data_IF_133397739695
#
_entry.id   IF_133397739695
#
_cell.length_a   1.000
_cell.length_b   1.000
_cell.length_c   1.000
_cell.angle_alpha   90.00
_cell.angle_beta   90.00
_cell.angle_gamma   90.00
#
_symmetry.space_group_name_H-M   'P 1'
#
loop_
_entity.id
_entity.type
_entity.pdbx_description
1 polymer ?
#
# COMPACT_ATOMS: atom_id res chain seq x y z
N UNK A 1 36.44 -17.45 -36.89
CA UNK A 1 36.10 -16.10 -35.51
C UNK A 1 35.41 -15.66 -35.69
N UNK A 2 33.88 -15.20 -34.67
CA UNK A 2 33.29 -13.90 -34.87
C UNK A 2 33.34 -13.97 -33.48
N UNK A 3 33.71 -12.84 -32.82
CA UNK A 3 33.87 -12.74 -31.32
C UNK A 3 32.40 -11.17 -31.49
N UNK A 4 31.72 -11.21 -30.20
CA UNK A 4 31.03 -10.25 -30.01
C UNK A 4 29.32 -10.02 -29.77
N UNK A 5 28.90 -11.02 -29.39
CA UNK A 5 27.23 -11.22 -28.94
C UNK A 5 26.90 -11.19 -27.26
N UNK A 6 27.78 -10.80 -26.63
CA UNK A 6 27.46 -11.16 -25.07
C UNK A 6 27.10 -10.57 -24.19
N UNK A 7 27.57 -9.24 -24.64
CA UNK A 7 27.06 -8.18 -23.80
C UNK A 7 25.85 -7.76 -23.92
N UNK A 8 25.37 -7.25 -24.80
CA UNK A 8 23.53 -6.56 -25.12
C UNK A 8 22.61 -7.10 -24.26
N UNK A 9 22.67 -8.32 -23.97
CA UNK A 9 21.51 -9.17 -23.74
C UNK A 9 21.35 -9.15 -21.73
N UNK A 10 22.55 -8.93 -21.00
CA UNK A 10 22.43 -8.44 -19.45
C UNK A 10 21.88 -7.34 -19.49
N UNK A 11 21.99 -5.79 -20.27
CA UNK A 11 22.15 -4.48 -20.28
C UNK A 11 20.27 -4.50 -20.40
N UNK A 12 19.73 -5.17 -21.01
CA UNK A 12 18.24 -4.99 -21.57
C UNK A 12 17.24 -5.77 -19.87
N UNK A 13 17.95 -6.61 -19.00
CA UNK A 13 17.26 -7.17 -18.10
C UNK A 13 17.13 -6.17 -16.91
N UNK A 14 18.42 -5.70 -16.79
CA UNK A 14 18.73 -5.32 -15.68
C UNK A 14 17.89 -3.18 -16.08
N UNK A 15 18.09 -2.60 -16.80
CA UNK A 15 17.13 -1.98 -17.38
C UNK A 15 15.46 -2.09 -16.95
N UNK A 16 15.40 -2.78 -17.53
CA UNK A 16 13.91 -2.91 -17.63
C UNK A 16 13.18 -3.30 -15.97
N UNK A 17 14.60 -4.40 -15.09
CA UNK A 17 14.29 -4.21 -13.73
C UNK A 17 13.94 -3.23 -12.88
N UNK A 18 14.94 -1.97 -13.15
CA UNK A 18 15.24 -0.47 -12.51
C UNK A 18 13.57 0.10 -12.88
N UNK A 19 13.18 0.17 -14.50
CA UNK A 19 11.83 0.61 -14.38
C UNK A 19 10.75 0.25 -14.14
N UNK A 20 10.62 -1.07 -14.17
CA UNK A 20 9.19 -1.45 -13.35
C UNK A 20 8.84 -1.25 -12.06
N UNK A 21 10.67 -1.24 -11.07
CA UNK A 21 10.48 -0.97 -9.45
C UNK A 21 10.02 0.26 -9.86
N UNK A 22 10.71 1.38 -10.20
CA UNK A 22 10.22 2.30 -9.98
C UNK A 22 9.14 3.43 -9.99
N UNK A 23 8.57 2.96 -11.63
CA UNK A 23 7.39 3.40 -11.91
C UNK A 23 6.53 2.51 -11.20
N UNK A 24 6.46 1.47 -10.34
CA UNK A 24 5.92 0.75 -9.46
C UNK A 24 5.91 1.90 -7.88
N UNK A 25 6.78 1.90 -7.67
CA UNK A 25 7.01 2.68 -6.49
C UNK A 25 6.04 4.41 -6.73
N UNK A 26 5.21 5.16 -7.93
CA UNK A 26 4.84 6.30 -7.75
C UNK A 26 3.64 5.70 -8.24
N UNK A 27 3.57 4.82 -8.75
CA UNK A 27 1.55 3.89 -8.38
C UNK A 27 1.39 3.59 -7.18
N UNK A 28 2.00 2.85 -5.83
CA UNK A 28 1.40 2.12 -5.35
C UNK A 28 0.97 2.98 -4.33
N UNK A 29 1.34 4.14 -3.78
CA UNK A 29 1.54 5.05 -3.22
C UNK A 29 -0.48 5.52 -3.16
N UNK A 30 -0.78 5.81 -4.53
CA UNK A 30 -1.85 6.63 -4.97
C UNK A 30 -2.73 5.40 -4.98
N UNK A 31 -2.51 4.17 -5.07
CA UNK A 31 -4.03 3.25 -5.34
C UNK A 31 -3.89 2.60 -3.55
N UNK A 32 -2.79 2.70 -3.19
CA UNK A 32 -3.34 2.27 -1.16
C UNK A 32 -3.70 3.45 -0.69
N UNK A 33 -3.91 5.03 -0.98
CA UNK A 33 -4.61 5.43 -0.45
C UNK A 33 -5.32 5.37 -0.85
N UNK A 34 -6.13 5.11 -1.82
CA UNK A 34 -7.60 4.52 -2.71
C UNK A 34 -8.39 3.06 -1.70
N UNK A 35 -7.77 2.37 -1.08
CA UNK A 35 -8.09 1.06 -0.48
C UNK A 35 -7.86 0.70 0.73
N UNK A 36 -7.31 1.51 1.67
CA UNK A 36 -7.15 1.38 3.23
C UNK A 36 -6.74 -0.04 3.33
N UNK A 37 -5.51 0.28 3.84
CA UNK A 37 -4.47 -1.02 4.45
C UNK A 37 -4.44 -2.06 3.71
N UNK A 38 -3.75 -2.62 3.11
CA UNK A 38 -2.63 -3.28 2.56
C UNK A 38 -0.90 -3.30 3.26
N UNK A 39 -0.50 -3.83 3.97
CA UNK A 39 0.77 -3.38 4.43
C UNK A 39 1.10 -4.17 3.63
N UNK A 40 2.86 -3.16 3.29
CA UNK A 40 3.51 -3.46 2.03
C UNK A 40 4.54 -4.54 2.58
N UNK A 41 4.71 -6.10 2.26
CA UNK A 41 5.19 -6.72 2.67
C UNK A 41 6.85 -5.97 2.91
N UNK A 42 7.74 -6.50 4.15
CA UNK A 42 8.86 -6.02 4.34
C UNK A 42 10.12 -6.50 3.01
N UNK A 43 10.02 -7.27 2.23
CA UNK A 43 10.55 -7.90 0.95
C UNK A 43 10.85 -6.72 0.18
N UNK A 44 9.31 -5.70 -0.25
CA UNK A 44 9.64 -4.44 -0.92
C UNK A 44 10.05 -2.97 -0.32
N UNK A 45 9.82 -3.02 1.22
CA UNK A 45 10.41 -2.21 1.85
C UNK A 45 12.35 -2.47 1.56
N UNK A 46 12.82 -3.67 1.34
CA UNK A 46 14.46 -3.45 1.06
C UNK A 46 14.98 -3.19 -0.37
N UNK A 47 13.63 -2.98 -1.25
CA UNK A 47 13.90 -2.59 -2.83
C UNK A 47 14.69 -1.12 -2.87
N UNK A 48 13.50 -0.26 -1.85
CA UNK A 48 13.41 1.13 -1.47
C UNK A 48 14.96 1.51 -0.81
N UNK A 49 15.26 0.85 0.61
CA UNK A 49 16.32 1.18 1.15
C UNK A 49 17.52 1.46 0.26
N UNK A 50 18.26 2.26 -0.11
CA UNK A 50 19.26 2.31 -0.88
C UNK A 50 20.55 1.69 0.16
N UNK A 51 20.49 0.80 -0.27
CA UNK A 51 22.13 -0.23 0.68
C UNK A 51 23.29 1.05 0.21
N UNK A 52 24.49 1.68 0.73
CA UNK A 52 25.06 1.67 0.55
C UNK A 52 25.90 1.43 -1.23
N UNK A 53 25.93 2.04 -2.24
CA UNK A 53 26.44 1.09 -3.25
C UNK A 53 28.26 2.31 -3.89
N UNK A 54 28.69 1.47 -2.67
CA UNK A 54 30.00 1.64 -4.21
C UNK A 54 30.17 1.17 -5.05
N UNK A 55 29.56 -0.09 -5.41
CA UNK A 55 29.60 -1.11 -6.02
C UNK A 55 28.92 -0.93 -7.51
N UNK A 56 27.58 -0.19 -7.24
CA UNK A 56 26.77 0.64 -8.50
C UNK A 56 26.89 1.60 -9.28
N UNK A 57 27.89 2.58 -8.02
CA UNK A 57 28.24 3.81 -8.89
C UNK A 57 29.79 3.32 -9.65
N UNK A 58 30.46 2.06 -9.46
CA UNK A 58 31.43 1.26 -10.65
C UNK A 58 31.17 1.60 -11.60
N UNK A 59 29.46 0.29 -11.58
CA UNK A 59 29.01 0.45 -13.02
C UNK A 59 28.63 1.38 -14.27
N UNK A 60 28.13 2.54 -13.32
CA UNK A 60 27.72 3.76 -13.88
C UNK A 60 28.88 4.34 -14.46
N UNK A 61 30.31 4.64 -13.86
CA UNK A 61 31.68 5.04 -14.61
C UNK A 61 32.03 3.96 -15.23
N UNK A 62 31.82 2.92 -15.26
CA UNK A 62 32.38 2.25 -16.38
C UNK A 62 31.81 2.01 -17.38
N UNK A 63 30.00 2.37 -17.15
CA UNK A 63 29.05 2.63 -18.63
C UNK A 63 29.11 3.87 -18.88
N UNK A 64 30.20 5.07 -18.26
CA UNK A 64 30.48 6.89 -19.11
C UNK A 64 29.49 7.54 -18.99
N UNK A 65 28.45 7.08 -17.82
CA UNK A 65 26.93 7.53 -17.40
C UNK A 65 27.01 8.15 -16.20
N UNK A 66 28.36 8.27 -15.33
CA UNK A 66 28.28 8.86 -14.05
C UNK A 66 29.15 10.31 -14.08
N UNK A 67 28.42 11.44 -13.83
CA UNK A 67 28.63 12.48 -13.49
C UNK A 67 29.41 12.73 -12.25
N UNK A 68 30.81 13.65 -12.20
CA UNK A 68 31.18 13.89 -10.60
C UNK A 68 30.47 15.08 -10.84
N UNK A 69 29.82 16.03 -9.19
CA UNK A 69 29.38 17.07 -9.07
C UNK A 69 30.76 17.76 -8.19
N UNK A 70 30.73 19.16 -8.59
CA UNK A 70 31.74 19.82 -7.82
C UNK A 70 30.85 21.03 -6.85
N UNK A 71 31.30 21.55 -5.98
CA UNK A 71 30.99 22.82 -5.27
C UNK A 71 32.09 23.34 -4.71
N UNK A 72 32.46 24.70 -5.30
CA UNK A 72 33.78 25.02 -5.22
C UNK A 72 34.70 24.67 -5.08
N UNK A 73 34.81 23.38 -6.61
CA UNK A 73 35.81 22.97 -6.62
C UNK A 73 36.06 21.51 -5.44
N UNK A 74 35.45 21.45 -4.72
CA UNK A 74 35.27 20.21 -4.08
C UNK A 74 34.34 18.99 -4.38
N UNK A 75 34.49 17.96 -4.59
CA UNK A 75 33.12 16.90 -4.73
C UNK A 75 32.64 16.83 -3.94
N UNK A 76 31.27 17.13 -4.59
CA UNK A 76 29.96 17.54 -3.11
C UNK A 76 29.16 15.95 -4.06
N UNK A 77 29.28 15.47 -4.86
CA UNK A 77 28.22 14.26 -5.53
C UNK A 77 28.25 13.84 -6.58
N UNK A 78 27.75 12.64 -6.98
CA UNK A 78 27.27 12.40 -8.17
C UNK A 78 26.25 12.48 -9.00
N UNK A 79 25.90 12.79 -10.32
CA UNK A 79 24.95 12.53 -10.94
C UNK A 79 24.44 11.54 -12.40
N UNK A 80 23.77 10.50 -11.99
CA UNK A 80 23.34 9.58 -13.51
C UNK A 80 22.41 9.48 -13.93
N UNK A 81 22.35 9.84 -15.20
CA UNK A 81 21.09 10.26 -16.32
C UNK A 81 20.68 8.51 -16.83
N UNK A 82 19.20 8.20 -16.68
CA UNK A 82 18.92 7.05 -17.80
C UNK A 82 17.90 7.35 -18.49
N UNK A 83 18.16 6.69 -19.62
CA UNK A 83 17.37 7.14 -21.01
C UNK A 83 16.73 6.04 -21.46
N UNK A 84 15.32 6.36 -22.31
CA UNK A 84 14.77 5.21 -22.97
C UNK A 84 15.03 4.81 -24.10
N UNK A 85 14.44 3.98 -24.47
CA UNK A 85 14.93 2.76 -26.17
C UNK A 85 15.01 3.88 -27.01
N UNK A 86 14.32 5.08 -27.20
CA UNK A 86 14.77 6.18 -27.99
C UNK A 86 15.20 7.15 -27.80
N UNK A 87 16.25 7.55 -27.02
CA UNK A 87 16.90 8.33 -25.81
C UNK A 87 16.34 9.43 -25.26
N UNK A 88 15.17 9.47 -25.04
CA UNK A 88 14.48 10.19 -24.17
C UNK A 88 14.91 10.40 -22.34
N UNK A 89 15.14 11.19 -21.85
CA UNK A 89 15.36 11.30 -20.17
C UNK A 89 14.35 10.57 -19.34
N UNK A 90 14.46 9.36 -19.00
CA UNK A 90 13.54 8.92 -18.21
C UNK A 90 13.65 8.93 -16.68
N UNK A 91 15.04 8.93 -16.04
CA UNK A 91 15.52 10.01 -14.94
C UNK A 91 16.88 10.23 -14.67
N UNK A 92 16.61 10.71 -13.94
CA UNK A 92 18.07 11.64 -12.73
C UNK A 92 18.15 11.13 -11.58
N UNK A 93 19.36 10.37 -11.02
CA UNK A 93 19.92 10.46 -9.96
C UNK A 93 20.65 11.11 -9.07
N UNK A 94 20.45 11.82 -8.41
CA UNK A 94 21.06 12.85 -7.32
C UNK A 94 22.08 11.99 -6.27
N UNK A 95 23.94 11.67 -5.78
CA UNK A 95 23.88 10.75 -5.06
C UNK A 95 25.07 11.27 -4.05
N UNK A 96 25.10 11.55 -2.66
CA UNK A 96 26.12 12.06 -2.16
C UNK A 96 27.53 11.83 -2.01
N UNK A 97 28.65 12.25 -1.87
CA UNK A 97 30.07 11.70 -2.02
C UNK A 97 30.12 10.10 -1.07
N UNK A 98 29.26 9.91 -0.32
CA UNK A 98 29.18 8.22 -0.35
C UNK A 98 28.47 7.14 -0.64
N UNK A 99 27.92 7.85 -1.76
CA UNK A 99 27.34 6.93 -2.66
C UNK A 99 25.65 7.36 -2.16
N UNK A 100 25.19 7.92 -1.57
CA UNK A 100 23.96 7.71 -0.64
C UNK A 100 22.98 8.83 -2.00
N UNK A 101 21.76 7.70 -2.48
CA UNK A 101 21.06 8.51 -3.24
C UNK A 101 20.13 9.35 -2.61
N UNK A 102 20.48 10.89 -2.82
CA UNK A 102 19.82 12.05 -2.23
C UNK A 102 18.63 12.69 -2.72
N UNK A 103 18.54 12.29 -3.82
CA UNK A 103 17.44 12.81 -5.38
C UNK A 103 17.32 12.02 -6.52
N UNK A 104 16.24 11.87 -6.25
CA UNK A 104 15.41 10.70 -7.97
C UNK A 104 14.20 11.87 -8.42
N UNK A 105 15.15 11.90 -9.80
CA UNK A 105 13.91 12.58 -10.82
C UNK A 105 13.36 11.29 -11.56
N UNK A 106 11.88 11.68 -12.03
CA UNK A 106 11.13 11.66 -13.15
C UNK A 106 10.62 11.94 -13.98
N UNK A 107 10.97 11.66 -15.42
CA UNK A 107 10.26 12.53 -16.67
C UNK A 107 9.51 11.58 -17.35
N UNK A 108 8.66 12.20 -18.07
CA UNK A 108 7.86 12.25 -19.19
C UNK A 108 8.41 11.38 -20.30
N UNK A 109 8.27 11.14 -21.26
CA UNK A 109 8.79 11.00 -22.93
C UNK A 109 9.20 12.32 -23.65
N UNK A 110 8.42 13.22 -23.42
CA UNK A 110 8.44 14.21 -23.74
C UNK A 110 9.69 15.04 -23.03
N UNK A 111 10.09 14.88 -22.14
CA UNK A 111 10.89 15.48 -20.96
C UNK A 111 10.25 16.28 -20.19
N UNK A 112 9.44 16.39 -19.75
CA UNK A 112 8.66 16.97 -18.43
C UNK A 112 8.94 16.55 -17.39
N UNK A 113 9.01 16.82 -16.33
CA UNK A 113 9.36 16.55 -14.93
C UNK A 113 8.15 15.97 -14.56
N UNK A 114 7.76 14.53 -13.96
CA UNK A 114 6.92 14.09 -13.44
C UNK A 114 6.80 14.45 -11.91
N UNK A 115 8.00 14.56 -11.34
CA UNK A 115 7.67 14.43 -9.98
C UNK A 115 9.20 13.92 -9.41
N UNK A 116 9.81 14.07 -8.23
CA UNK A 116 11.16 13.60 -7.76
C UNK A 116 10.87 13.28 -6.31
N UNK A 117 11.83 12.60 -5.66
CA UNK A 117 12.22 12.00 -4.44
C UNK A 117 13.05 12.16 -3.96
N UNK A 118 13.03 13.12 -2.37
CA UNK A 118 14.16 13.14 -1.73
C UNK A 118 14.30 12.65 -0.90
N UNK A 119 15.98 11.63 -0.26
CA UNK A 119 16.19 10.73 0.75
C UNK A 119 17.27 11.92 1.81
N UNK A 120 16.84 11.42 3.19
CA UNK A 120 17.66 11.91 3.93
C UNK A 120 17.75 10.49 5.03
N UNK A 121 19.29 10.61 5.30
CA UNK A 121 20.08 9.37 5.93
C UNK A 121 20.44 10.35 7.02
N UNK A 122 20.89 9.15 8.04
CA UNK A 122 21.73 9.03 9.56
C UNK A 122 22.75 9.03 9.25
N UNK A 123 23.67 9.08 10.16
CA UNK A 123 25.71 9.03 10.47
C UNK A 123 25.69 7.91 10.15
N UNK A 124 24.87 7.10 9.83
CA UNK A 124 25.59 5.29 10.08
C UNK A 124 25.23 4.87 8.16
N UNK A 125 24.26 6.11 7.66
CA UNK A 125 23.88 6.13 6.01
C UNK A 125 22.58 5.05 6.05
N UNK A 126 21.90 4.91 7.05
CA UNK A 126 20.00 4.70 7.21
C UNK A 126 19.69 5.57 6.22
N UNK A 127 18.47 5.37 5.25
CA UNK A 127 17.65 6.24 5.10
C UNK A 127 16.88 6.12 5.83
N UNK A 128 16.33 7.67 6.82
CA UNK A 128 15.39 7.64 7.36
C UNK A 128 14.57 8.29 7.29
N UNK A 129 14.51 8.89 6.66
CA UNK A 129 13.17 9.52 5.93
C UNK A 129 13.02 9.83 4.09
N UNK A 130 12.08 10.01 3.56
CA UNK A 130 11.77 9.91 2.36
C UNK A 130 10.68 10.79 1.54
N UNK A 131 10.46 11.83 1.06
CA UNK A 131 10.05 12.93 0.88
C UNK A 131 9.74 12.94 -0.59
N UNK A 132 8.42 12.35 -1.53
CA UNK A 132 8.13 12.78 -2.58
C UNK A 132 7.00 13.90 -2.79
N UNK A 133 7.79 14.74 -3.98
CA UNK A 133 7.19 16.17 -4.53
C UNK A 133 6.59 16.01 -6.02
N UNK A 134 5.86 16.37 -6.52
CA UNK A 134 4.80 16.43 -7.91
C UNK A 134 5.85 17.37 -8.74
N UNK A 135 5.53 17.72 -9.87
CA UNK A 135 6.27 18.43 -10.87
C UNK A 135 6.48 19.86 -10.50
N UNK A 136 5.20 20.44 -9.48
CA UNK A 136 5.81 21.46 -9.45
C UNK A 136 6.62 22.32 -8.41
N UNK A 137 6.77 21.08 -7.81
CA UNK A 137 7.85 20.99 -6.25
C UNK A 137 6.78 21.11 -4.83
N UNK A 138 5.52 20.55 -5.32
CA UNK A 138 4.55 20.35 -4.08
C UNK A 138 4.99 18.91 -3.44
N UNK A 139 5.07 18.98 -2.42
CA UNK A 139 5.26 17.63 -1.14
C UNK A 139 4.00 17.20 -1.66
N UNK A 140 3.47 15.82 -1.63
CA UNK A 140 2.13 15.26 -1.61
C UNK A 140 2.56 13.59 -0.42
N UNK A 141 3.84 13.53 -0.28
CA UNK A 141 3.73 12.13 0.64
C UNK A 141 5.23 12.18 1.52
N UNK A 142 5.11 11.72 2.53
CA UNK A 142 6.72 12.23 3.35
C UNK A 142 6.63 10.86 3.96
N UNK A 143 7.64 9.30 4.61
CA UNK A 143 7.61 8.76 5.17
C UNK A 143 9.27 8.67 6.21
N UNK A 144 9.16 8.09 7.47
CA UNK A 144 10.12 7.99 8.19
C UNK A 144 10.34 6.91 8.38
N UNK A 145 11.40 6.10 8.28
CA UNK A 145 12.17 4.44 8.77
C UNK A 145 12.96 4.35 9.96
N UNK A 146 12.56 3.77 10.51
CA UNK A 146 13.53 3.02 11.40
C UNK A 146 14.56 2.39 10.61
N UNK A 147 15.62 2.17 12.00
CA UNK A 147 17.16 1.08 11.71
C UNK A 147 16.81 0.22 10.86
N UNK A 148 15.60 -0.81 10.63
CA UNK A 148 15.49 -2.26 10.09
C UNK A 148 15.15 -1.91 9.16
N UNK A 149 14.21 -0.39 8.65
CA UNK A 149 13.55 -0.05 7.45
C UNK A 149 12.37 -0.38 6.96
N UNK A 150 11.57 -0.42 8.48
CA UNK A 150 10.06 -0.48 8.21
C UNK A 150 9.90 1.25 8.77
N UNK A 151 8.73 1.46 7.85
CA UNK A 151 7.59 2.67 7.99
C UNK A 151 7.33 2.57 9.23
N UNK A 152 7.97 3.64 10.19
CA UNK A 152 7.08 4.18 10.98
C UNK A 152 6.26 5.18 10.97
N UNK A 153 6.05 6.15 10.32
CA UNK A 153 5.74 7.64 9.97
C UNK A 153 5.35 7.40 8.87
N UNK A 154 4.14 7.58 8.32
CA UNK A 154 3.78 8.54 6.57
C UNK A 154 2.73 9.42 6.84
N UNK A 155 3.26 10.50 6.15
CA UNK A 155 2.49 11.60 6.18
C UNK A 155 1.89 12.01 4.88
N UNK A 156 0.39 12.02 4.70
CA UNK A 156 -0.12 13.01 3.13
C UNK A 156 -0.74 14.23 3.09
N UNK A 157 -0.37 14.85 1.99
CA UNK A 157 -0.58 15.84 2.04
C UNK A 157 -1.41 16.26 0.84
N UNK A 158 -2.23 17.22 0.51
CA UNK A 158 -3.08 17.64 -0.07
C UNK A 158 -3.11 19.26 -0.59
N UNK A 159 -2.31 19.79 -1.55
CA UNK A 159 -1.91 20.60 -1.76
C UNK A 159 -1.02 21.67 -1.05
N UNK A 160 -0.49 20.93 -0.49
CA UNK A 160 0.73 21.03 0.40
C UNK A 160 0.68 21.18 1.98
N UNK A 161 -0.78 20.85 1.96
CA UNK A 161 -0.82 20.81 3.34
C UNK A 161 -0.91 19.47 3.93
N UNK A 162 -0.76 18.96 5.23
CA UNK A 162 -1.15 17.73 5.24
C UNK A 162 -2.05 17.42 6.07
N UNK A 163 -2.69 16.23 5.63
CA UNK A 163 -4.24 15.88 5.91
C UNK A 163 -4.42 14.76 6.51
N UNK A 164 -3.45 13.78 6.52
CA UNK A 164 -3.34 12.51 6.75
C UNK A 164 -1.87 12.19 7.51
N UNK A 165 -1.62 11.29 8.81
CA UNK A 165 -0.88 11.37 9.12
C UNK A 165 -0.73 9.53 10.04
N UNK A 166 0.14 8.79 9.38
CA UNK A 166 -0.19 7.16 9.94
C UNK A 166 1.14 6.92 10.72
N UNK A 167 1.05 6.37 12.07
CA UNK A 167 2.37 6.02 12.83
C UNK A 167 1.91 4.68 13.19
N UNK A 168 3.16 3.39 12.83
CA UNK A 168 3.29 2.33 12.69
C UNK A 168 4.32 1.65 13.87
N UNK A 169 3.89 0.69 14.35
CA UNK A 169 4.41 0.36 15.00
C UNK A 169 5.17 -1.54 15.23
N UNK A 170 6.30 -1.75 15.10
CA UNK A 170 6.38 -2.94 14.91
C UNK A 170 7.11 -3.98 16.06
N UNK A 171 7.05 -5.16 16.01
CA UNK A 171 7.84 -5.93 16.92
C UNK A 171 9.06 -6.23 16.40
N UNK A 172 10.17 -6.83 17.50
CA UNK A 172 10.96 -7.38 16.98
C UNK A 172 11.91 -8.10 15.80
N UNK A 173 10.60 -8.70 15.30
CA UNK A 173 10.82 -9.82 14.27
C UNK A 173 10.45 -8.84 13.31
N UNK A 174 9.99 -7.52 13.58
CA UNK A 174 9.34 -6.90 11.97
C UNK A 174 7.90 -7.27 11.36
N UNK A 175 7.34 -6.97 12.35
CA UNK A 175 5.92 -7.69 12.27
C UNK A 175 5.16 -6.42 12.71
N UNK A 176 4.12 -5.62 12.26
CA UNK A 176 3.47 -4.68 12.55
C UNK A 176 2.61 -5.35 13.45
N UNK A 177 2.29 -4.49 14.85
CA UNK A 177 1.49 -4.78 15.73
C UNK A 177 0.57 -3.79 15.88
N UNK A 178 0.97 -2.27 15.90
CA UNK A 178 -0.11 -1.66 16.24
C UNK A 178 0.06 -0.25 14.58
N UNK A 179 -0.52 0.35 14.54
CA UNK A 179 -1.13 1.80 13.12
C UNK A 179 -1.99 2.67 14.02
N UNK A 180 -1.62 4.10 13.96
CA UNK A 180 -2.75 4.83 14.71
C UNK A 180 -2.74 5.69 13.05
N UNK A 181 -3.92 6.32 12.73
CA UNK A 181 -4.25 7.18 11.63
C UNK A 181 -5.09 8.37 12.09
N UNK A 182 -3.76 9.57 12.15
CA UNK A 182 -4.59 11.05 11.89
C UNK A 182 -5.13 11.44 10.85
N UNK A 183 -6.45 12.33 10.59
CA UNK A 183 -7.08 12.92 9.87
C UNK A 183 -7.14 14.11 10.29
N UNK A 184 -6.36 15.67 9.42
CA UNK A 184 -6.63 16.54 10.24
C UNK A 184 -5.96 17.53 11.44
N UNK A 185 -4.79 16.12 11.83
CA UNK A 185 -4.17 16.18 13.07
C UNK A 185 -5.18 15.50 14.34
N UNK A 186 -6.18 14.90 13.78
CA UNK A 186 -7.35 14.19 15.19
C UNK A 186 -6.89 12.90 14.79
N UNK A 187 -6.58 11.93 16.08
CA UNK A 187 -6.52 10.51 16.20
C UNK A 187 -8.03 10.33 15.08
N UNK A 188 -7.83 9.29 14.72
CA UNK A 188 -9.07 8.84 13.92
C UNK A 188 -9.53 6.99 14.22
N UNK A 189 -8.43 6.45 13.91
CA UNK A 189 -8.24 4.93 14.33
C UNK A 189 -7.09 4.41 14.99
N UNK A 190 -6.90 3.32 15.48
CA UNK A 190 -6.27 2.53 16.03
C UNK A 190 -6.19 1.48 15.80
N UNK A 191 -5.44 0.74 15.27
CA UNK A 191 -5.30 -0.73 14.27
C UNK A 191 -4.69 -1.55 15.60
N UNK A 192 -4.86 -2.73 15.96
CA UNK A 192 -4.23 -3.54 16.46
C UNK A 192 -4.30 -5.10 15.62
N UNK A 193 -3.05 -5.57 15.29
CA UNK A 193 -2.04 -7.08 14.83
C UNK A 193 -2.16 -7.85 15.07
N UNK A 194 -2.34 -9.03 14.49
CA UNK A 194 -1.71 -10.38 15.32
C UNK A 194 -0.55 -10.70 14.39
N UNK A 195 0.39 -11.71 15.45
CA UNK A 195 2.22 -12.01 14.36
C UNK A 195 1.38 -13.03 13.15
N UNK A 196 0.42 -13.24 12.63
CA UNK A 196 0.07 -12.97 11.03
C UNK A 196 -0.42 -12.24 10.09
N UNK A 197 0.12 -10.76 10.99
CA UNK A 197 -0.73 -9.64 10.15
C UNK A 197 -2.26 -9.54 10.30
N UNK A 198 -3.11 -9.84 10.60
CA UNK A 198 -4.29 -9.99 11.04
C UNK A 198 -4.90 -8.78 11.57
N UNK A 199 -5.51 -8.30 11.06
CA UNK A 199 -6.09 -6.60 11.94
C UNK A 199 -7.57 -7.52 12.80
N UNK A 200 -6.95 -7.56 14.24
CA UNK A 200 -7.20 -8.03 15.50
C UNK A 200 -8.46 -7.05 16.29
N UNK A 201 -7.77 -5.83 15.97
CA UNK A 201 -8.83 -4.81 16.66
C UNK A 201 -8.99 -3.61 15.78
N UNK A 202 -9.77 -2.62 15.83
CA UNK A 202 -9.87 -1.11 15.03
C UNK A 202 -10.77 -0.27 16.17
N UNK A 203 -10.29 0.86 16.73
CA UNK A 203 -10.74 1.38 17.44
C UNK A 203 -11.23 3.17 16.67
N UNK A 204 -12.49 3.28 16.37
CA UNK A 204 -13.11 4.31 15.95
C UNK A 204 -12.58 5.84 16.69
N UNK A 205 -12.15 6.78 16.55
CA UNK A 205 -12.52 8.13 17.50
C UNK A 205 -13.35 9.02 16.37
N UNK A 206 -13.81 10.28 16.98
CA UNK A 206 -14.81 10.88 16.12
C UNK A 206 -14.13 12.58 16.21
N UNK A 207 -14.76 13.62 15.72
CA UNK A 207 -14.07 14.85 15.25
C UNK A 207 -12.91 15.84 16.54
N UNK A 208 -13.41 15.41 17.62
CA UNK A 208 -13.12 15.99 18.94
C UNK A 208 -11.98 14.80 19.67
N UNK A 209 -11.78 13.78 18.71
CA UNK A 209 -10.75 12.79 19.06
C UNK A 209 -11.03 11.97 20.46
N UNK A 210 -12.28 11.53 20.64
CA UNK A 210 -13.17 11.24 21.44
C UNK A 210 -13.35 10.05 20.65
N UNK A 211 -13.44 8.25 21.84
CA UNK A 211 -13.52 6.94 21.30
C UNK A 211 -15.51 6.67 20.72
N UNK A 212 -15.22 6.97 19.63
CA UNK A 212 -16.82 6.45 19.08
C UNK A 212 -17.34 4.93 19.32
N UNK A 213 -16.26 4.14 19.00
CA UNK A 213 -16.27 2.95 19.30
C UNK A 213 -15.03 1.70 18.92
N UNK A 214 -15.75 0.59 18.56
CA UNK A 214 -14.23 -0.14 18.71
C UNK A 214 -15.06 -1.29 17.60
N UNK A 215 -14.01 -2.51 16.73
CA UNK A 215 -14.37 -4.04 16.85
C UNK A 215 -13.51 -4.45 16.80
N UNK A 216 -13.95 -6.01 16.81
CA UNK A 216 -12.98 -6.94 17.27
C UNK A 216 -12.98 -8.16 16.26
N UNK A 217 -11.67 -8.41 15.72
CA UNK A 217 -12.04 -9.61 14.60
C UNK A 217 -11.45 -10.89 15.22
N UNK A 218 -12.06 -12.03 14.21
CA UNK A 218 -11.43 -13.54 14.94
C UNK A 218 -10.88 -14.01 13.46
N UNK A 219 -9.87 -15.04 13.19
CA UNK A 219 -9.60 -15.28 11.77
C UNK A 219 -9.11 -17.02 12.35
N UNK A 220 -9.35 -17.69 10.90
CA UNK A 220 -9.28 -19.21 11.31
C UNK A 220 -7.44 -19.66 10.64
N UNK A 221 -7.33 -20.51 10.58
CA UNK A 221 -5.76 -20.75 10.28
C UNK A 221 -5.39 -20.71 8.78
N UNK A 222 -5.83 -20.28 8.10
CA UNK A 222 -6.08 -20.18 6.96
C UNK A 222 -6.44 -18.62 6.38
N UNK A 223 -6.48 -17.17 7.65
CA UNK A 223 -6.43 -15.91 7.43
C UNK A 223 -7.57 -15.82 6.93
N UNK A 224 -8.74 -16.61 6.94
CA UNK A 224 -10.28 -15.58 6.69
C UNK A 224 -10.42 -15.21 8.17
N UNK A 225 -11.32 -14.57 7.71
CA UNK A 225 -12.05 -13.39 8.95
C UNK A 225 -13.79 -14.54 9.07
N UNK A 226 -13.65 -15.02 10.45
CA UNK A 226 -14.66 -15.98 10.49
C UNK A 226 -15.72 -15.50 12.05
N UNK A 227 -15.17 -14.18 12.25
CA UNK A 227 -16.02 -13.34 12.95
C UNK A 227 -15.54 -11.59 12.88
N UNK A 228 -16.84 -11.17 13.36
CA UNK A 228 -16.80 -9.73 13.44
C UNK A 228 -17.60 -9.29 14.28
N UNK A 229 -17.15 -8.19 15.80
CA UNK A 229 -17.88 -7.96 16.79
C UNK A 229 -17.73 -6.39 16.77
N UNK A 230 -19.06 -5.26 16.96
CA UNK A 230 -18.74 -4.02 17.43
C UNK A 230 -19.47 -3.92 19.00
N UNK A 231 -18.39 -2.75 19.04
CA UNK A 231 -18.72 -2.28 20.39
C UNK A 231 -18.92 -1.07 20.43
N UNK A 232 -19.59 -0.09 21.40
CA UNK A 232 -20.23 1.40 21.36
C UNK A 232 -18.83 1.26 22.61
N UNK A 233 -18.66 2.76 22.61
CA UNK A 233 -16.80 3.24 23.74
C UNK A 233 -17.35 2.95 25.18
N UNK A 234 -18.23 2.24 25.47
CA UNK A 234 -18.12 1.49 26.94
C UNK A 234 -17.70 0.04 27.05
N UNK A 235 -17.74 -0.02 25.69
CA UNK A 235 -17.42 -2.00 26.14
C UNK A 235 -19.04 -2.14 25.93
N UNK A 236 -20.31 -2.19 25.41
CA UNK A 236 -21.33 -2.99 25.28
C UNK A 236 -20.95 -3.17 23.95
N UNK A 237 -21.62 -4.46 23.47
CA UNK A 237 -21.56 -5.42 22.17
C UNK A 237 -23.07 -4.88 21.77
N UNK A 238 -22.61 -4.43 20.31
CA UNK A 238 -23.83 -3.41 19.28
C UNK A 238 -24.19 -5.00 18.56
N UNK A 239 -23.63 -5.57 18.11
CA UNK A 239 -23.77 -6.69 17.48
C UNK A 239 -22.70 -7.63 17.02
N UNK A 240 -22.72 -8.80 16.42
CA UNK A 240 -21.61 -9.15 15.65
C UNK A 240 -22.16 -10.26 14.35
N UNK A 241 -20.90 -10.49 13.15
CA UNK A 241 -21.06 -11.08 12.64
C UNK A 241 -20.47 -12.37 12.04
N UNK A 242 -20.86 -13.79 11.58
CA UNK A 242 -20.47 -14.62 11.36
C UNK A 242 -19.99 -14.68 10.09
N UNK A 243 -18.96 -15.63 9.62
CA UNK A 243 -18.41 -15.81 8.20
C UNK A 243 -18.40 -17.20 7.72
N UNK A 244 -18.48 -17.67 7.06
CA UNK A 244 -18.37 -19.40 6.55
C UNK A 244 -17.77 -18.75 5.01
N UNK A 245 -16.64 -20.14 5.25
CA UNK A 245 -16.02 -20.08 3.16
C UNK A 245 -15.84 -21.46 3.19
N UNK A 246 -15.96 -21.50 1.71
CA UNK A 246 -15.16 -23.19 0.79
C UNK A 246 -13.84 -23.15 1.08
N UNK A 247 -13.62 -24.32 0.76
CA UNK A 247 -12.24 -24.44 0.70
C UNK A 247 -11.00 -23.90 -0.37
N UNK A 248 -11.83 -23.30 -0.77
CA UNK A 248 -10.63 -22.02 -1.87
C UNK A 248 -10.61 -20.99 -1.11
N UNK A 249 -11.33 -20.19 0.04
CA UNK A 249 -11.46 -19.17 0.86
C UNK A 249 -12.53 -18.39 0.26
N UNK A 250 -13.80 -18.57 -0.64
CA UNK A 250 -14.57 -17.98 -1.09
C UNK A 250 -15.65 -17.95 -0.03
N UNK A 251 -16.22 -16.65 -0.09
CA UNK A 251 -17.36 -16.55 0.99
C UNK A 251 -18.39 -17.24 0.70
N UNK A 252 -19.13 -18.20 1.58
CA UNK A 252 -20.44 -19.11 1.23
C UNK A 252 -21.23 -18.25 2.07
N UNK A 253 -21.13 -18.35 3.04
CA UNK A 253 -22.15 -17.41 3.82
C UNK A 253 -21.75 -16.05 4.83
N UNK A 254 -22.70 -15.40 5.01
CA UNK A 254 -22.34 -14.03 6.31
C UNK A 254 -23.75 -13.97 7.19
N UNK A 255 -24.04 -14.11 8.36
CA UNK A 255 -24.89 -13.96 9.28
C UNK A 255 -24.64 -12.79 10.22
N UNK A 256 -25.78 -11.92 10.55
CA UNK A 256 -25.61 -11.08 11.46
C UNK A 256 -26.47 -11.03 12.66
N UNK A 257 -26.03 -11.03 13.71
CA UNK A 257 -26.46 -11.23 15.06
C UNK A 257 -26.89 -9.81 15.91
N UNK A 258 -27.87 -9.69 16.31
CA UNK A 258 -27.80 -8.71 17.74
C UNK A 258 -26.98 -9.26 18.55
N UNK A 259 -27.07 -8.01 20.00
CA UNK A 259 -26.13 -8.31 20.73
C UNK A 259 -26.98 -9.44 22.00
N UNK A 260 -28.33 -9.92 21.63
CA UNK A 260 -28.35 -10.83 22.65
C UNK A 260 -28.36 -12.17 21.69
N UNK A 261 -28.21 -12.27 20.76
CA UNK A 261 -27.83 -13.39 19.94
C UNK A 261 -28.74 -14.00 18.82
N UNK A 262 -29.83 -12.59 18.87
CA UNK A 262 -30.96 -13.06 17.86
C UNK A 262 -30.06 -13.14 16.04
N UNK A 263 -30.53 -14.21 15.47
CA UNK A 263 -30.08 -13.54 14.42
C UNK A 263 -31.20 -12.35 13.37
N UNK A 264 -30.64 -11.31 13.18
CA UNK A 264 -31.07 -10.48 12.22
C UNK A 264 -31.53 -10.61 10.66
N UNK A 265 -30.50 -11.22 10.06
CA UNK A 265 -30.61 -11.30 8.63
C UNK A 265 -29.09 -12.29 8.34
N UNK A 266 -29.23 -12.81 6.94
CA UNK A 266 -28.08 -13.42 6.46
C UNK A 266 -27.86 -13.38 5.25
N UNK A 267 -27.21 -13.51 4.86
CA UNK A 267 -26.74 -13.45 3.03
C UNK A 267 -25.84 -14.70 2.82
N UNK A 268 -26.34 -14.94 1.35
CA UNK A 268 -25.21 -16.17 0.66
C UNK A 268 -24.89 -15.93 -0.46
N UNK A 269 -23.52 -16.35 -1.12
CA UNK A 269 -22.64 -16.44 -1.77
C UNK A 269 -22.47 -17.34 -2.60
N UNK A 270 -22.85 -17.01 -4.11
CA UNK A 270 -22.55 -18.12 -4.99
C UNK A 270 -21.62 -17.99 -5.70
N UNK A 271 -20.61 -18.44 -6.59
CA UNK A 271 -19.11 -18.37 -7.34
C UNK A 271 -19.24 -19.79 -8.30
N UNK A 272 -18.72 -19.14 -9.35
CA UNK A 272 -18.44 -20.37 -10.78
C UNK A 272 -17.24 -21.38 -10.62
N UNK A 273 -17.31 -22.02 -11.32
CA UNK A 273 -15.85 -23.15 -11.13
C UNK A 273 -14.41 -21.75 -11.55
N UNK A 274 -14.34 -20.97 -11.78
CA UNK A 274 -13.25 -19.92 -12.22
C UNK A 274 -12.71 -19.15 -10.66
N UNK A 275 -13.47 -19.23 -9.62
CA UNK A 275 -13.48 -18.06 -8.33
C UNK A 275 -14.29 -17.03 -9.17
N UNK A 276 -15.17 -16.53 -9.84
CA UNK A 276 -16.38 -15.61 -10.02
C UNK A 276 -17.22 -15.77 -9.03
N UNK A 277 -17.38 -14.48 -8.66
CA UNK A 277 -18.88 -14.63 -7.70
C UNK A 277 -20.37 -14.26 -8.91
N UNK A 278 -20.73 -15.40 -8.39
CA UNK A 278 -22.21 -15.40 -9.68
C UNK A 278 -23.34 -14.84 -8.91
N UNK A 279 -24.04 -14.74 -7.67
CA UNK A 279 -24.97 -14.29 -7.15
C UNK A 279 -24.89 -14.11 -5.67
N UNK A 280 -25.41 -13.37 -4.82
CA UNK A 280 -25.49 -12.77 -3.65
C UNK A 280 -26.82 -12.67 -3.19
N UNK A 281 -27.68 -13.20 -2.42
CA UNK A 281 -29.20 -13.44 -1.99
C UNK A 281 -29.00 -12.97 -0.68
N UNK A 282 -30.01 -11.85 -0.17
CA UNK A 282 -30.00 -11.39 1.75
C UNK A 282 -31.45 -12.36 2.21
N UNK A 283 -31.11 -12.34 3.11
CA UNK A 283 -32.53 -13.74 3.63
C UNK A 283 -32.94 -12.86 5.34
N UNK A 284 -34.00 -12.76 5.46
CA UNK A 284 -34.44 -12.06 6.81
C UNK A 284 -33.99 -13.37 8.00
N UNK A 285 -34.01 -12.76 8.89
CA UNK A 285 -34.27 -14.32 10.42
C UNK A 285 -35.35 -14.98 10.05
N UNK A 286 -36.42 -14.78 9.38
CA UNK A 286 -37.27 -16.36 9.11
C UNK A 286 -37.02 -16.67 8.03
N UNK A 287 -36.24 -16.62 7.18
CA UNK A 287 -35.79 -17.24 5.63
C UNK A 287 -36.64 -16.58 4.87
N UNK A 288 -36.98 -15.22 5.02
CA UNK A 288 -37.80 -14.71 4.06
C UNK A 288 -36.73 -13.56 3.27
N UNK A 289 -36.75 -13.81 1.18
CA UNK A 289 -35.64 -13.72 0.40
C UNK A 289 -35.79 -12.01 0.57
N UNK A 290 -34.55 -10.90 1.15
CA UNK A 290 -34.98 -9.19 1.13
C UNK A 290 -35.07 -9.07 -0.51
N UNK A 291 -33.99 -9.69 -0.76
CA UNK A 291 -32.93 -8.98 -2.15
C UNK A 291 -31.78 -9.85 -2.63
N UNK A 292 -31.61 -9.60 -3.93
CA UNK A 292 -30.59 -10.26 -3.88
C UNK A 292 -29.73 -9.20 -6.19
N UNK A 293 -28.59 -10.38 -5.52
CA UNK A 293 -27.65 -9.18 -6.69
C UNK A 293 -27.38 -10.21 -7.79
N UNK A 294 -27.24 -10.44 -8.92
CA UNK A 294 -27.00 -11.07 -9.98
C UNK A 294 -25.92 -10.71 -11.01
N UNK A 295 -25.11 -11.00 -11.62
CA UNK A 295 -24.15 -11.40 -12.75
C UNK A 295 -24.42 -11.48 -14.01
N UNK A 296 -25.12 -10.14 -14.65
CA UNK A 296 -25.63 -10.89 -15.87
C UNK A 296 -24.99 -11.04 -17.32
N UNK A 297 -25.17 -11.42 -18.41
CA UNK A 297 -24.68 -12.20 -18.89
C UNK A 297 -23.43 -11.29 -19.97
N UNK A 298 -23.59 -9.68 -19.62
CA UNK A 298 -22.36 -9.21 -20.01
C UNK A 298 -21.21 -8.77 -18.96
N UNK A 299 -21.35 -9.07 -17.59
CA UNK A 299 -20.70 -9.21 -16.74
C UNK A 299 -20.90 -7.81 -16.01
N UNK A 300 -22.46 -7.46 -15.79
CA UNK A 300 -22.55 -6.24 -15.21
C UNK A 300 -23.45 -7.01 -13.33
N UNK A 301 -23.46 -6.67 -12.75
CA UNK A 301 -24.35 -6.55 -11.80
C UNK A 301 -25.26 -6.03 -11.08
N UNK A 302 -26.51 -6.77 -11.48
CA UNK A 302 -27.82 -6.11 -11.11
C UNK A 302 -28.24 -6.44 -10.26
N UNK A 303 -29.25 -5.58 -9.19
CA UNK A 303 -29.94 -5.35 -7.89
C UNK A 303 -31.27 -5.79 -8.30
N UNK A 304 -31.67 -7.11 -7.61
CA UNK A 304 -33.32 -6.77 -7.90
C UNK A 304 -34.10 -7.26 -6.49
N UNK A 305 -35.53 -6.90 -6.33
CA UNK A 305 -35.99 -7.26 -4.89
C UNK A 305 -37.07 -8.54 -5.06
N UNK A 306 -37.16 -9.13 -4.15
CA UNK A 306 -37.17 -10.51 -4.04
C UNK A 306 -38.63 -11.12 -4.86
N UNK A 307 -39.47 -10.21 -5.72
CA UNK A 307 -40.02 -11.03 -6.47
C UNK A 307 -39.06 -10.68 -7.63
N UNK A 308 -38.10 -10.60 -7.84
CA UNK A 308 -37.44 -10.67 -9.46
C UNK A 308 -37.67 -9.61 -9.68
N UNK A 309 -37.86 -8.19 -9.68
CA UNK A 309 -38.33 -7.08 -10.15
C UNK A 309 -36.89 -6.34 -9.96
N UNK A 310 -36.31 -5.62 -11.22
CA UNK A 310 -34.45 -4.88 -10.93
C UNK A 310 -35.16 -3.74 -9.78
N UNK A 311 -34.13 -3.34 -9.50
CA UNK A 311 -33.70 -2.06 -8.49
C UNK A 311 -33.65 -0.79 -9.37
N UNK A 312 -34.23 0.07 -9.77
CA UNK A 312 -33.92 0.98 -10.58
C UNK A 312 -32.61 1.68 -10.20
#
# INVERSE_FOLDING_TARGET
EPKGAGTKKKRKKIGRLIMGIVAAALLVPVVLCVIGAIPVPAAIHNIFVPQTIPEALREYEEAGTLEKLYENGILSGYRVETHGENGELDSVQIFDTAGNSIRNELYNSDGTLLGYVLYEYDVTGYCKRVDQYDNTGMIYSAYELDSDGNEVKREIYTDGRLTQTWITEYDDAGNMVQSEVYIGGTLRYVNEYDQAGNLIRIESYDDNGDLFGYGLYEYDSDGNQIKEESYDPDGTLEGYTLYEYDSNGNWLKSENYDPDGALNRYTLFEWDVNGTKTRQETYSADDELLNYWELNDVGEWVEYNADGTPVE
#
